data_IF_722288829506
#
_entry.id   IF_722288829506
#
_cell.length_a   1.000
_cell.length_b   1.000
_cell.length_c   1.000
_cell.angle_alpha   90.00
_cell.angle_beta   90.00
_cell.angle_gamma   90.00
#
_symmetry.space_group_name_H-M   'P 1'
#
loop_
_entity.id
_entity.type
_entity.pdbx_description
1 polymer ?
#
# COMPACT_ATOMS: atom_id res chain seq x y z
N UNK A 1 15.91 -16.93 -27.14
CA UNK A 1 14.14 -16.60 -26.65
C UNK A 1 13.23 -16.37 -27.19
N UNK A 2 13.57 -15.00 -28.37
CA UNK A 2 12.81 -14.64 -29.10
C UNK A 2 11.89 -15.46 -30.16
N UNK A 3 13.25 -15.47 -31.41
CA UNK A 3 13.31 -16.37 -32.14
C UNK A 3 12.36 -18.00 -31.73
N UNK A 4 12.98 -18.25 -30.65
CA UNK A 4 12.08 -19.68 -30.13
C UNK A 4 10.44 -19.26 -29.92
N UNK A 5 10.40 -18.56 -29.44
CA UNK A 5 8.91 -17.97 -29.16
C UNK A 5 8.20 -17.57 -29.91
N UNK A 6 8.61 -16.67 -31.38
CA UNK A 6 8.01 -17.00 -32.56
C UNK A 6 7.93 -18.25 -33.22
N UNK A 7 8.51 -19.48 -33.21
CA UNK A 7 8.84 -20.89 -33.78
C UNK A 7 7.94 -21.36 -33.00
N UNK A 8 7.52 -21.61 -31.72
CA UNK A 8 6.78 -21.82 -31.20
C UNK A 8 5.33 -21.95 -31.76
N UNK A 9 4.79 -20.41 -31.98
CA UNK A 9 3.64 -19.48 -32.15
C UNK A 9 3.53 -20.29 -33.60
N UNK A 10 4.27 -20.26 -34.78
CA UNK A 10 4.05 -20.87 -35.58
C UNK A 10 4.13 -22.02 -36.33
N UNK A 11 4.74 -22.88 -35.20
CA UNK A 11 4.53 -24.28 -35.44
C UNK A 11 3.33 -24.67 -34.77
N UNK A 12 2.25 -24.35 -34.33
CA UNK A 12 0.49 -24.37 -33.89
C UNK A 12 -0.21 -23.01 -34.70
N UNK A 13 0.70 -22.67 -35.45
CA UNK A 13 -0.80 -21.71 -36.68
C UNK A 13 -1.43 -20.97 -35.85
N UNK A 14 -0.73 -20.14 -34.63
CA UNK A 14 -1.12 -19.00 -33.64
C UNK A 14 -1.83 -17.96 -34.12
N UNK A 15 -3.17 -17.17 -33.69
CA UNK A 15 -3.61 -16.02 -34.13
C UNK A 15 -3.76 -15.55 -33.18
N UNK A 16 -3.62 -14.01 -32.78
CA UNK A 16 -3.81 -13.52 -31.46
C UNK A 16 -2.48 -13.67 -30.38
N UNK A 17 -3.13 -12.66 -29.61
CA UNK A 17 -2.10 -12.70 -28.78
C UNK A 17 -1.83 -13.71 -27.61
N UNK A 18 -0.38 -14.19 -27.36
CA UNK A 18 -0.05 -15.21 -26.73
C UNK A 18 1.24 -14.81 -25.84
N UNK A 19 1.69 -15.49 -24.97
CA UNK A 19 3.00 -15.72 -24.02
C UNK A 19 3.88 -17.01 -24.32
N UNK A 20 4.68 -17.26 -24.53
CA UNK A 20 5.92 -18.32 -24.08
C UNK A 20 6.32 -18.18 -23.26
N UNK A 21 6.37 -18.84 -22.45
CA UNK A 21 7.13 -18.84 -20.99
C UNK A 21 7.95 -19.91 -20.82
N UNK A 22 9.44 -19.50 -20.61
CA UNK A 22 10.76 -20.20 -20.48
C UNK A 22 11.28 -19.82 -19.07
N UNK A 23 11.44 -21.48 -19.04
CA UNK A 23 12.32 -21.48 -17.64
C UNK A 23 14.15 -21.13 -18.04
N UNK A 24 14.57 -20.57 -17.54
CA UNK A 24 16.36 -19.65 -17.97
C UNK A 24 17.37 -20.20 -16.33
N UNK A 25 17.76 -20.96 -16.88
CA UNK A 25 18.87 -21.39 -15.69
C UNK A 25 19.50 -20.34 -15.39
N UNK A 26 19.63 -20.08 -14.03
CA UNK A 26 20.43 -19.06 -13.61
C UNK A 26 21.90 -19.54 -13.18
N UNK A 27 22.87 -19.07 -14.11
CA UNK A 27 24.74 -18.98 -13.36
C UNK A 27 24.87 -18.28 -12.43
N UNK A 28 26.01 -18.77 -11.85
CA UNK A 28 26.57 -17.62 -11.67
C UNK A 28 28.16 -17.25 -11.85
N UNK A 29 27.38 -16.09 -13.06
CA UNK A 29 28.02 -15.56 -14.04
C UNK A 29 28.40 -13.98 -13.32
N UNK A 30 29.85 -13.65 -13.65
CA UNK A 30 30.14 -12.55 -13.73
C UNK A 30 28.78 -11.45 -14.07
N UNK A 31 28.58 -10.04 -14.14
CA UNK A 31 27.86 -8.94 -14.33
C UNK A 31 28.06 -9.16 -16.11
N UNK A 32 29.18 -9.01 -16.68
CA UNK A 32 29.52 -9.25 -17.78
C UNK A 32 29.26 -10.49 -18.62
N UNK A 33 28.99 -11.28 -18.59
CA UNK A 33 28.02 -12.78 -18.69
C UNK A 33 27.12 -13.09 -18.31
N UNK A 34 26.35 -12.60 -18.15
CA UNK A 34 24.92 -12.82 -17.31
C UNK A 34 23.82 -13.21 -18.84
N UNK A 35 24.25 -12.14 -20.04
CA UNK A 35 23.40 -12.82 -21.27
C UNK A 35 24.08 -13.57 -22.24
N UNK A 36 24.82 -14.17 -21.86
CA UNK A 36 26.18 -14.88 -22.97
C UNK A 36 25.72 -16.30 -22.56
N UNK A 37 24.94 -17.28 -23.51
CA UNK A 37 25.56 -18.79 -23.03
C UNK A 37 24.27 -19.20 -21.80
N UNK A 38 23.42 -18.62 -21.32
CA UNK A 38 22.34 -18.85 -20.52
C UNK A 38 21.40 -20.25 -21.26
N UNK A 39 21.41 -21.15 -20.36
CA UNK A 39 20.52 -22.83 -21.09
C UNK A 39 18.94 -21.76 -21.14
N UNK A 40 17.67 -22.23 -21.79
CA UNK A 40 16.52 -21.74 -21.80
C UNK A 40 15.69 -22.73 -22.36
N UNK A 41 14.56 -23.22 -21.61
CA UNK A 41 13.98 -24.33 -21.15
C UNK A 41 12.20 -24.21 -21.99
N UNK A 42 11.55 -24.50 -22.40
CA UNK A 42 10.18 -24.55 -22.96
C UNK A 42 9.33 -24.48 -21.54
N UNK A 43 8.29 -24.11 -22.02
CA UNK A 43 7.79 -24.14 -20.05
C UNK A 43 5.89 -24.32 -20.62
N UNK A 44 5.62 -23.03 -20.92
CA UNK A 44 3.95 -23.49 -21.85
C UNK A 44 4.07 -22.44 -23.18
N UNK A 45 2.79 -22.54 -23.19
CA UNK A 45 2.14 -21.31 -24.24
C UNK A 45 1.16 -21.21 -23.57
N UNK A 46 0.43 -19.80 -23.22
CA UNK A 46 -1.06 -19.01 -22.95
C UNK A 46 -1.11 -18.26 -24.30
N UNK A 47 -2.07 -19.26 -25.01
CA UNK A 47 -2.88 -18.53 -25.68
C UNK A 47 -3.89 -17.43 -25.79
N UNK A 48 -3.78 -16.80 -24.98
CA UNK A 48 -4.21 -15.88 -24.42
C UNK A 48 -3.25 -14.38 -24.35
N UNK A 49 -4.31 -13.23 -24.16
CA UNK A 49 -3.41 -11.55 -23.70
C UNK A 49 -3.39 -12.11 -21.75
N UNK A 50 -2.19 -11.96 -21.74
CA UNK A 50 -1.86 -11.63 -20.24
C UNK A 50 -2.24 -10.53 -19.40
N UNK A 51 -2.31 -10.81 -18.08
CA UNK A 51 -2.62 -9.83 -16.96
C UNK A 51 -1.58 -8.48 -17.21
N UNK A 52 -0.34 -8.99 -17.13
CA UNK A 52 1.00 -8.31 -17.40
C UNK A 52 0.92 -7.53 -19.11
N UNK A 53 0.23 -7.79 -19.82
CA UNK A 53 0.28 -7.12 -21.15
C UNK A 53 0.65 -5.44 -21.19
N UNK A 54 0.33 -4.66 -20.17
CA UNK A 54 0.09 -3.25 -20.00
C UNK A 54 1.76 -2.62 -19.87
N UNK A 55 2.65 -3.73 -19.39
CA UNK A 55 4.43 -3.38 -19.18
C UNK A 55 4.99 -3.47 -21.02
N UNK A 56 4.93 -4.54 -21.57
CA UNK A 56 4.59 -4.31 -23.22
C UNK A 56 4.46 -3.18 -23.77
N UNK A 57 2.95 -2.87 -23.41
CA UNK A 57 2.09 -1.99 -24.06
C UNK A 57 3.15 -0.24 -24.11
N UNK A 58 3.77 -0.44 -22.46
CA UNK A 58 4.51 1.39 -22.17
C UNK A 58 5.61 1.22 -22.91
N UNK A 59 6.39 -0.27 -22.71
CA UNK A 59 8.15 0.34 -23.43
C UNK A 59 7.71 0.10 -25.12
N UNK A 60 6.80 -0.44 -25.71
CA UNK A 60 6.73 -0.55 -27.19
C UNK A 60 6.06 0.50 -27.75
N UNK A 61 5.37 1.13 -26.72
CA UNK A 61 4.16 2.32 -27.37
C UNK A 61 3.47 1.46 -28.53
N UNK A 62 2.60 0.14 -28.12
CA UNK A 62 1.61 -0.67 -29.00
C UNK A 62 -0.06 -0.67 -27.93
N UNK A 63 -0.83 -0.83 -28.53
CA UNK A 63 -2.00 -1.23 -28.04
C UNK A 63 -2.08 -2.79 -28.29
N UNK A 64 -1.87 -3.69 -27.22
CA UNK A 64 -2.52 -5.31 -27.81
C UNK A 64 -3.86 -5.55 -27.83
N UNK A 65 -4.68 -5.30 -27.39
CA UNK A 65 -5.95 -5.39 -27.45
C UNK A 65 -6.55 -4.57 -28.70
N UNK A 66 -6.22 -3.03 -28.96
CA UNK A 66 -6.41 -3.08 -30.31
C UNK A 66 -6.02 -4.31 -31.54
N UNK A 67 -4.67 -4.59 -31.21
CA UNK A 67 -4.30 -5.29 -32.00
C UNK A 67 -5.04 -6.67 -32.36
N UNK A 68 -5.56 -6.96 -31.21
CA UNK A 68 -6.88 -8.56 -30.84
C UNK A 68 -7.49 -8.31 -31.78
N UNK A 69 -8.35 -7.01 -31.73
CA UNK A 69 -9.63 -6.70 -32.37
C UNK A 69 -9.46 -6.42 -33.84
N UNK A 70 -8.35 -5.96 -34.27
CA UNK A 70 -8.07 -5.45 -35.57
C UNK A 70 -7.45 -7.17 -36.00
N UNK A 71 -6.66 -7.61 -35.75
CA UNK A 71 -6.40 -9.41 -36.26
C UNK A 71 -7.61 -10.07 -35.90
N UNK A 72 -8.39 -9.88 -34.93
CA UNK A 72 -10.16 -10.75 -35.20
C UNK A 72 -11.27 -10.23 -35.90
N UNK A 73 -10.58 -8.90 -36.87
CA UNK A 73 -11.32 -8.48 -37.74
C UNK A 73 -10.72 -8.77 -39.36
N UNK A 74 -9.31 -9.55 -39.31
CA UNK A 74 -8.99 -9.78 -40.35
C UNK A 74 -7.80 -9.39 -40.93
N UNK A 75 -7.61 -7.73 -40.35
CA UNK A 75 -6.43 -7.13 -40.48
C UNK A 75 -4.80 -7.86 -40.17
N UNK A 76 -4.38 -7.67 -41.25
CA UNK A 76 -2.53 -7.86 -40.55
C UNK A 76 -2.06 -6.82 -39.55
N UNK A 77 -0.64 -7.56 -38.71
CA UNK A 77 -0.50 -6.89 -37.46
C UNK A 77 0.11 -5.41 -38.07
N UNK A 78 -0.09 -4.48 -37.62
CA UNK A 78 -0.05 -2.78 -37.72
C UNK A 78 1.89 -2.92 -37.87
N UNK A 79 2.40 -3.69 -37.13
CA UNK A 79 3.60 -3.33 -37.28
C UNK A 79 4.55 -4.67 -37.40
N UNK A 80 5.87 -4.75 -38.18
CA UNK A 80 6.53 -5.89 -37.74
C UNK A 80 7.35 -6.09 -36.68
N UNK A 81 8.08 -7.52 -36.57
CA UNK A 81 9.10 -7.55 -35.53
C UNK A 81 9.86 -6.40 -35.56
N UNK A 82 10.92 -6.22 -36.64
CA UNK A 82 11.68 -5.16 -36.58
C UNK A 82 11.43 -3.35 -36.47
N UNK A 83 10.18 -3.07 -36.45
CA UNK A 83 9.79 -1.66 -36.14
C UNK A 83 9.32 -1.95 -34.66
N UNK A 84 9.42 -2.65 -33.84
CA UNK A 84 9.42 -2.72 -32.39
C UNK A 84 10.29 -2.29 -31.56
N UNK A 85 10.25 -1.38 -31.04
CA UNK A 85 11.50 -1.10 -30.28
C UNK A 85 11.02 -0.49 -28.32
N UNK A 86 11.99 -1.16 -27.57
CA UNK A 86 11.79 -0.99 -26.16
C UNK A 86 12.77 0.47 -25.46
N UNK A 87 11.59 0.80 -25.09
CA UNK A 87 12.21 2.62 -24.81
C UNK A 87 11.68 2.63 -23.26
N UNK A 88 12.61 2.65 -22.39
CA UNK A 88 12.63 2.40 -21.16
C UNK A 88 12.45 1.44 -20.69
N UNK A 89 11.97 1.66 -18.82
CA UNK A 89 11.62 0.42 -18.21
C UNK A 89 10.53 0.48 -17.52
N UNK A 90 9.29 -0.41 -17.81
CA UNK A 90 8.04 -0.52 -17.16
C UNK A 90 7.88 -1.92 -15.72
N UNK A 91 7.52 -1.37 -14.80
CA UNK A 91 6.81 -2.25 -13.84
C UNK A 91 5.84 -2.70 -13.70
N UNK A 92 4.92 -3.52 -13.28
CA UNK A 92 3.81 -3.69 -13.01
C UNK A 92 3.21 -4.08 -11.48
N UNK A 93 2.11 -3.72 -11.40
CA UNK A 93 2.08 -4.26 -9.37
C UNK A 93 0.71 -4.64 -9.57
N UNK A 94 0.29 -5.86 -9.06
CA UNK A 94 -1.21 -6.47 -9.03
C UNK A 94 -1.51 -6.00 -7.75
N UNK A 95 -2.56 -5.07 -7.59
CA UNK A 95 -2.90 -4.98 -6.07
C UNK A 95 -4.43 -5.54 -5.62
N UNK A 96 -4.32 -6.27 -4.57
CA UNK A 96 -4.92 -7.55 -4.26
C UNK A 96 -5.68 -7.28 -3.14
N UNK A 97 -6.94 -7.49 -2.79
CA UNK A 97 -7.38 -7.88 -1.35
C UNK A 97 -7.02 -8.88 -0.38
N UNK A 98 -5.79 -9.50 -0.10
CA UNK A 98 -5.17 -10.10 0.25
C UNK A 98 -4.38 -10.10 1.64
N UNK A 99 -4.10 -10.78 2.83
CA UNK A 99 -3.77 -10.51 3.79
C UNK A 99 -2.28 -11.41 3.36
N UNK A 100 -1.17 -10.44 3.33
CA UNK A 100 0.33 -10.73 3.55
C UNK A 100 -0.04 -11.22 4.58
N UNK A 101 0.21 -10.81 6.39
CA UNK A 101 0.33 -11.74 7.26
C UNK A 101 -0.71 -12.87 7.54
N UNK A 102 -1.70 -13.44 6.71
CA UNK A 102 -2.11 -14.85 6.69
C UNK A 102 -1.84 -15.51 5.42
N UNK A 103 -0.64 -15.33 4.86
CA UNK A 103 -0.48 -16.35 3.80
C UNK A 103 -0.99 -15.80 2.63
N UNK A 104 -1.56 -14.67 2.39
CA UNK A 104 -1.71 -13.53 1.05
C UNK A 104 -3.39 -14.93 0.97
N UNK A 105 -4.04 -14.71 2.21
CA UNK A 105 -5.51 -15.37 1.75
C UNK A 105 -6.37 -14.52 1.63
N UNK A 106 -7.16 -14.72 0.46
CA UNK A 106 -8.41 -13.82 -0.32
C UNK A 106 -9.17 -12.69 1.15
N UNK A 107 -9.07 -11.57 1.06
CA UNK A 107 -9.81 -11.14 1.88
C UNK A 107 -11.42 -10.77 1.13
N UNK A 108 -12.17 -10.17 1.79
CA UNK A 108 -13.38 -10.24 1.38
C UNK A 108 -13.86 -8.39 1.78
N UNK A 109 -14.45 -7.48 1.16
CA UNK A 109 -14.98 -5.87 2.34
C UNK A 109 -15.79 -4.97 1.33
N UNK A 110 -15.74 -4.21 2.04
CA UNK A 110 -16.50 -3.02 1.03
C UNK A 110 -15.02 -2.22 1.01
N UNK A 111 -14.73 -1.37 -0.10
CA UNK A 111 -14.09 -0.62 -0.55
C UNK A 111 -14.39 0.59 0.02
N UNK A 112 -14.32 0.98 1.40
CA UNK A 112 -15.17 2.03 1.79
C UNK A 112 -14.56 3.90 1.48
N UNK A 113 -12.74 3.61 1.56
CA UNK A 113 -11.96 4.12 0.60
C UNK A 113 -11.35 3.70 -0.38
N UNK A 114 -11.23 4.26 -1.40
CA UNK A 114 -10.30 4.29 -2.96
C UNK A 114 -9.54 4.93 -3.75
N UNK A 115 -8.54 5.72 -2.90
CA UNK A 115 -7.96 6.57 -3.45
C UNK A 115 -6.66 6.31 -4.18
N UNK A 116 -6.30 6.30 -6.11
CA UNK A 116 -5.19 6.13 -6.39
C UNK A 116 -4.19 7.45 -6.92
N UNK A 117 -3.00 7.72 -6.73
CA UNK A 117 -2.56 8.65 -7.27
C UNK A 117 -2.94 9.33 -8.84
N UNK A 118 -2.45 10.29 -9.16
CA UNK A 118 -2.75 10.73 -10.26
C UNK A 118 -2.65 10.10 -11.73
N UNK A 119 -3.26 9.23 -12.31
CA UNK A 119 -2.87 8.38 -13.59
C UNK A 119 -3.79 8.50 -14.71
N UNK A 120 -3.44 7.31 -15.61
CA UNK A 120 -4.58 7.27 -16.80
C UNK A 120 -4.77 5.96 -17.04
N UNK A 121 -5.88 5.83 -17.30
CA UNK A 121 -6.48 4.60 -17.30
C UNK A 121 -6.60 3.53 -19.00
N UNK A 122 -6.16 2.41 -19.13
CA UNK A 122 -5.59 1.64 -20.26
C UNK A 122 -5.37 2.44 -21.17
N UNK A 123 -4.21 3.09 -21.13
CA UNK A 123 -3.23 4.09 -22.04
C UNK A 123 -2.18 4.00 -22.07
N UNK A 124 -1.06 4.04 -22.58
CA UNK A 124 0.19 4.23 -22.78
C UNK A 124 0.78 5.52 -21.86
N UNK A 125 1.39 5.51 -20.50
CA UNK A 125 1.46 6.69 -19.63
C UNK A 125 2.68 6.39 -18.91
N UNK A 126 3.14 7.59 -18.14
CA UNK A 126 3.94 7.18 -17.17
C UNK A 126 3.44 6.82 -15.48
N UNK A 127 2.47 6.80 -15.68
CA UNK A 127 1.47 5.90 -14.20
C UNK A 127 0.25 5.69 -14.99
N UNK A 128 0.10 4.26 -14.75
CA UNK A 128 -1.46 4.16 -15.76
C UNK A 128 -2.14 2.94 -14.69
N UNK A 129 -2.75 3.06 -14.41
CA UNK A 129 -3.67 2.06 -13.36
C UNK A 129 -5.17 1.21 -14.21
N UNK A 130 -5.17 0.10 -14.61
CA UNK A 130 -6.18 -0.37 -15.05
C UNK A 130 -7.11 -0.98 -13.74
N UNK A 131 -7.94 -0.85 -13.51
CA UNK A 131 -9.06 -1.20 -12.45
C UNK A 131 -10.07 -1.35 -13.21
N UNK A 132 -11.41 -1.85 -12.22
CA UNK A 132 -12.65 -2.67 -12.63
C UNK A 132 -13.01 -2.24 -11.30
N UNK A 133 -12.85 -1.57 -10.33
CA UNK A 133 -13.50 -1.05 -9.03
C UNK A 133 -13.50 0.37 -8.80
N UNK A 134 -14.84 1.01 -7.79
CA UNK A 134 -15.14 1.66 -7.70
C UNK A 134 -14.48 2.12 -5.96
N UNK A 135 -15.19 2.98 -5.19
CA UNK A 135 -15.01 3.41 -3.87
C UNK A 135 -16.86 3.29 -3.54
N UNK A 136 -16.84 2.11 -2.81
CA UNK A 136 -17.99 1.54 -1.98
C UNK A 136 -18.63 0.43 -3.11
N UNK A 137 -17.58 -0.29 -3.74
CA UNK A 137 -18.05 -1.76 -4.43
C UNK A 137 -17.43 -2.59 -3.10
N UNK A 138 -17.81 -3.67 -3.27
CA UNK A 138 -17.86 -4.97 -2.57
C UNK A 138 -16.91 -6.03 -3.62
N UNK A 139 -16.00 -6.10 -2.76
CA UNK A 139 -14.82 -7.10 -3.38
C UNK A 139 -15.32 -8.70 -2.65
N UNK A 140 -15.49 -9.57 -3.58
CA UNK A 140 -16.21 -11.01 -2.89
C UNK A 140 -15.47 -11.96 -3.32
N UNK A 141 -15.97 -13.24 -2.52
CA UNK A 141 -15.40 -14.58 -2.90
C UNK A 141 -15.52 -14.88 -4.30
N UNK A 142 -16.45 -14.31 -4.73
CA UNK A 142 -16.99 -15.00 -6.26
C UNK A 142 -16.26 -14.29 -7.49
N UNK A 143 -14.93 -13.88 -7.07
CA UNK A 143 -14.22 -13.27 -8.23
C UNK A 143 -12.59 -13.54 -7.96
N UNK A 144 -11.50 -13.01 -8.35
CA UNK A 144 -10.33 -12.76 -8.37
C UNK A 144 -10.47 -11.94 -7.42
N UNK A 145 -9.13 -11.73 -6.39
CA UNK A 145 -8.96 -10.92 -5.32
C UNK A 145 -8.53 -9.35 -5.77
N UNK A 146 -7.90 -9.30 -7.24
CA UNK A 146 -7.36 -8.19 -7.88
C UNK A 146 -8.24 -7.09 -7.87
N UNK A 147 -8.10 -6.60 -7.31
CA UNK A 147 -8.66 -4.91 -7.34
C UNK A 147 -8.07 -4.20 -8.16
N UNK A 148 -6.55 -3.91 -8.42
CA UNK A 148 -6.11 -3.03 -9.58
C UNK A 148 -4.83 -3.59 -9.81
N UNK A 149 -4.57 -3.07 -11.19
CA UNK A 149 -2.83 -3.37 -11.97
C UNK A 149 -2.48 -1.82 -11.71
N UNK A 150 -1.34 -1.55 -11.00
CA UNK A 150 -0.48 0.01 -11.27
C UNK A 150 0.74 -0.63 -12.25
N UNK A 151 0.56 0.28 -12.99
CA UNK A 151 2.14 0.25 -13.93
C UNK A 151 2.55 1.43 -13.87
N UNK A 152 3.79 1.44 -14.22
CA UNK A 152 4.70 2.93 -14.23
C UNK A 152 5.93 2.24 -15.12
N UNK A 153 5.97 3.64 -15.74
CA UNK A 153 7.36 3.64 -16.80
C UNK A 153 7.88 4.45 -16.29
N UNK A 154 9.56 4.38 -16.63
CA UNK A 154 10.41 5.62 -16.74
C UNK A 154 11.43 5.42 -17.46
N UNK A 155 12.61 6.29 -17.50
CA UNK A 155 13.70 5.81 -18.50
C UNK A 155 14.78 4.34 -18.03
N UNK A 156 14.65 4.42 -16.96
CA UNK A 156 15.40 3.73 -16.12
C UNK A 156 14.61 2.77 -15.32
N UNK A 157 15.20 1.32 -14.76
CA UNK A 157 15.23 0.95 -13.38
C UNK A 157 14.63 1.61 -12.79
N UNK A 158 15.91 2.17 -11.99
CA UNK A 158 15.80 2.92 -10.66
C UNK A 158 15.03 3.55 -10.72
N UNK A 159 14.54 4.45 -11.83
CA UNK A 159 13.65 5.57 -11.93
C UNK A 159 11.87 4.88 -11.65
N UNK A 160 11.85 3.87 -12.58
CA UNK A 160 10.55 3.07 -12.78
C UNK A 160 10.31 2.39 -10.75
N UNK A 161 11.38 1.85 -10.33
CA UNK A 161 11.42 1.48 -9.07
C UNK A 161 10.61 2.79 -8.07
N UNK A 162 11.46 3.79 -8.29
CA UNK A 162 10.77 4.90 -7.15
C UNK A 162 9.79 5.25 -7.58
N UNK A 163 9.30 5.65 -8.96
CA UNK A 163 8.04 5.82 -9.11
C UNK A 163 6.68 4.62 -8.48
N UNK A 164 7.16 3.70 -8.81
CA UNK A 164 6.38 2.88 -8.50
C UNK A 164 5.95 2.75 -6.83
N UNK A 165 7.16 2.89 -5.88
CA UNK A 165 7.19 3.42 -4.68
C UNK A 165 6.65 4.48 -4.39
N UNK A 166 6.22 5.52 -4.59
CA UNK A 166 5.37 6.71 -4.99
C UNK A 166 4.19 6.61 -4.85
N UNK A 167 3.81 5.73 -6.00
CA UNK A 167 2.18 5.46 -6.21
C UNK A 167 1.80 4.48 -5.60
N UNK A 168 2.45 3.41 -5.37
CA UNK A 168 2.23 2.71 -4.12
C UNK A 168 1.38 3.27 -2.97
N UNK A 169 3.11 4.22 -2.35
CA UNK A 169 2.35 5.12 -1.19
C UNK A 169 1.18 5.85 -1.46
N UNK A 170 1.06 6.32 -2.89
CA UNK A 170 0.05 7.23 -2.65
C UNK A 170 -1.60 6.87 -2.45
N UNK A 171 -1.60 5.07 -2.97
CA UNK A 171 -2.57 4.84 -2.79
C UNK A 171 -3.23 4.48 -1.75
N UNK A 172 -4.50 4.62 -1.36
CA UNK A 172 -5.12 4.74 -0.27
C UNK A 172 -6.44 3.72 -0.98
N UNK A 173 -6.51 2.30 0.17
CA UNK A 173 -7.81 1.44 0.27
C UNK A 173 -7.56 1.14 2.08
N UNK A 174 -9.02 1.70 2.26
CA UNK A 174 -10.19 1.49 3.28
C UNK A 174 -10.92 0.30 3.11
N UNK A 175 -11.30 -0.97 4.45
CA UNK A 175 -12.48 -1.46 4.39
C UNK A 175 -12.12 -2.92 4.14
N UNK A 176 -10.83 -3.42 3.43
CA UNK A 176 -10.47 -4.54 3.82
C UNK A 176 -8.91 -4.86 3.62
N UNK A 177 -8.12 -5.46 4.26
CA UNK A 177 -6.64 -6.39 4.30
C UNK A 177 -6.23 -5.73 2.43
N UNK A 178 -5.24 -5.66 2.35
CA UNK A 178 -4.42 -5.32 1.00
C UNK A 178 -2.79 -5.84 1.01
N UNK A 179 -2.09 -6.19 -0.68
CA UNK A 179 -0.97 -6.58 -0.27
C UNK A 179 0.13 -5.11 -0.76
N UNK A 180 -0.56 -3.82 -0.95
CA UNK A 180 0.21 -2.48 -1.13
C UNK A 180 1.29 -2.42 -0.05
N UNK A 181 1.59 -2.52 1.43
CA UNK A 181 2.53 -2.74 1.58
C UNK A 181 3.41 -3.35 1.83
N UNK A 182 2.96 -4.73 1.70
CA UNK A 182 3.96 -5.84 1.08
C UNK A 182 4.99 -5.49 -0.42
N UNK A 183 4.30 -5.12 -1.51
CA UNK A 183 4.67 -4.68 -2.64
C UNK A 183 5.53 -3.62 -2.47
N UNK A 184 5.71 -2.53 -1.63
CA UNK A 184 6.16 -1.51 -1.03
C UNK A 184 7.16 -2.27 -0.58
N UNK A 185 7.33 -3.32 0.26
CA UNK A 185 8.34 -3.87 0.55
C UNK A 185 9.52 -4.57 -0.36
N UNK A 186 8.66 -5.66 -1.21
CA UNK A 186 9.31 -6.12 -2.27
C UNK A 186 10.24 -4.60 -2.99
N UNK A 187 9.65 -4.05 -3.64
CA UNK A 187 10.38 -3.21 -4.69
C UNK A 187 11.43 -1.89 -3.80
N UNK A 188 11.33 -1.76 -2.72
CA UNK A 188 12.81 -1.46 -2.08
C UNK A 188 13.93 -2.34 -1.66
N UNK A 189 13.52 -3.80 -1.66
CA UNK A 189 14.45 -4.96 -1.35
C UNK A 189 15.62 -4.87 -2.54
N UNK A 190 16.89 -5.51 -1.88
CA UNK A 190 17.95 -5.27 -2.46
C UNK A 190 17.58 -6.39 -3.48
N UNK A 191 17.22 -7.19 -3.30
CA UNK A 191 17.03 -8.51 -4.12
C UNK A 191 16.38 -7.61 -5.30
N UNK A 192 15.38 -7.24 -5.19
CA UNK A 192 14.38 -6.93 -5.75
C UNK A 192 15.34 -5.84 -6.96
N UNK A 193 15.72 -4.73 -6.64
CA UNK A 193 16.55 -3.49 -6.81
C UNK A 193 17.60 -4.07 -7.89
N UNK A 194 18.14 -4.62 -7.33
CA UNK A 194 19.11 -5.61 -8.48
C UNK A 194 19.08 -6.75 -9.31
N UNK A 195 18.04 -6.83 -9.51
CA UNK A 195 17.37 -8.12 -10.35
C UNK A 195 17.53 -8.98 -10.09
N UNK A 196 18.03 -9.22 -8.93
CA UNK A 196 18.53 -10.88 -8.30
C UNK A 196 17.26 -11.50 -7.95
N UNK A 197 16.28 -12.05 -8.82
CA UNK A 197 15.14 -12.47 -8.89
C UNK A 197 15.15 -14.44 -8.84
N UNK A 198 14.66 -14.67 -8.15
CA UNK A 198 14.39 -16.50 -8.41
C UNK A 198 13.54 -16.65 -7.95
N UNK A 199 12.80 -17.95 -7.75
CA UNK A 199 11.53 -18.82 -7.01
C UNK A 199 11.73 -18.79 -5.35
N UNK A 200 12.63 -18.53 -5.38
CA UNK A 200 13.21 -18.53 -3.49
C UNK A 200 13.48 -17.29 -2.55
N UNK A 201 12.95 -16.01 -3.57
CA UNK A 201 13.27 -15.07 -3.16
C UNK A 201 12.28 -14.37 -2.12
N UNK A 202 10.88 -14.65 -2.00
CA UNK A 202 10.10 -14.16 -0.91
C UNK A 202 11.04 -15.24 0.42
N UNK A 203 10.96 -16.56 0.32
CA UNK A 203 11.46 -17.25 1.58
C UNK A 203 12.78 -16.47 1.95
N UNK A 204 14.08 -16.53 0.78
CA UNK A 204 15.20 -15.67 1.33
C UNK A 204 15.16 -14.16 1.66
N UNK A 205 14.08 -13.04 1.37
CA UNK A 205 13.96 -12.55 1.74
C UNK A 205 13.14 -11.89 2.81
N UNK A 206 12.49 -13.35 3.49
CA UNK A 206 11.35 -13.03 4.41
C UNK A 206 11.43 -11.98 5.54
N UNK A 207 12.88 -11.96 6.34
CA UNK A 207 12.47 -11.34 7.61
C UNK A 207 12.49 -9.68 6.87
N UNK A 208 13.02 -9.33 5.68
CA UNK A 208 12.60 -7.81 4.95
C UNK A 208 11.01 -7.26 4.40
N UNK A 209 10.93 -8.53 3.82
CA UNK A 209 9.21 -8.59 3.10
C UNK A 209 8.41 -8.69 4.33
N UNK A 210 8.40 -9.02 5.07
CA UNK A 210 7.31 -9.33 6.60
C UNK A 210 7.68 -8.64 7.38
N UNK A 211 8.72 -8.40 7.52
CA UNK A 211 9.75 -7.36 8.08
C UNK A 211 8.82 -5.62 8.18
N UNK A 212 7.94 -5.57 8.86
CA UNK A 212 6.59 -4.75 9.02
C UNK A 212 7.97 -3.57 9.41
N UNK A 213 8.31 -2.76 8.18
CA UNK A 213 7.98 -0.80 8.83
C UNK A 213 6.83 -0.52 9.74
N UNK A 214 6.64 -0.40 10.82
CA UNK A 214 5.90 -0.37 11.84
C UNK A 214 6.07 1.29 11.21
N UNK A 215 4.90 1.76 11.48
CA UNK A 215 4.84 3.44 11.45
C UNK A 215 5.16 3.17 12.78
N UNK A 216 5.70 4.14 12.98
CA UNK A 216 6.40 5.07 14.92
C UNK A 216 4.81 4.90 16.07
N UNK A 217 4.96 3.69 16.12
CA UNK A 217 3.48 3.81 17.32
C UNK A 217 2.69 4.93 17.65
N UNK A 218 4.19 6.22 18.24
CA UNK A 218 3.04 7.32 18.77
C UNK A 218 2.57 7.89 17.32
N UNK A 219 2.75 8.29 16.59
CA UNK A 219 2.07 8.69 15.56
C UNK A 219 1.47 8.08 15.02
N UNK A 220 1.11 6.69 14.86
CA UNK A 220 0.19 6.60 14.66
C UNK A 220 -1.52 6.46 15.71
N UNK A 221 -0.85 6.24 17.34
CA UNK A 221 -2.23 6.32 18.36
C UNK A 221 -2.27 8.13 18.04
N UNK A 222 -1.37 9.04 18.24
CA UNK A 222 -1.92 10.25 18.12
C UNK A 222 -2.99 10.54 16.78
N UNK A 223 -2.74 10.53 15.75
CA UNK A 223 -3.63 10.36 14.21
C UNK A 223 -4.75 9.58 14.56
N UNK A 224 -4.68 8.57 15.27
CA UNK A 224 -6.51 7.73 15.55
C UNK A 224 -6.88 8.48 16.52
N UNK A 225 -6.23 9.07 17.67
CA UNK A 225 -7.27 10.01 18.38
C UNK A 225 -7.10 11.23 17.30
N UNK A 226 -6.60 12.03 17.00
CA UNK A 226 -7.00 13.46 16.62
C UNK A 226 -8.09 13.08 15.58
N UNK A 227 -8.09 11.92 14.68
CA UNK A 227 -9.34 11.42 13.96
C UNK A 227 -10.94 11.48 14.51
N UNK A 228 -10.54 11.11 15.37
CA UNK A 228 -11.89 10.33 16.80
C UNK A 228 -12.17 11.94 17.39
N UNK A 229 -10.99 12.38 17.45
CA UNK A 229 -11.63 14.23 18.18
C UNK A 229 -12.05 15.39 17.05
N UNK A 230 -11.70 15.02 15.38
CA UNK A 230 -11.38 16.11 14.86
C UNK A 230 -13.43 15.30 14.08
N UNK A 231 -13.79 14.18 14.50
CA UNK A 231 -15.04 13.45 13.95
C UNK A 231 -16.07 14.15 15.23
N UNK A 232 -15.81 13.99 16.31
CA UNK A 232 -16.61 14.68 17.62
C UNK A 232 -16.85 16.00 18.07
N UNK A 233 -15.79 16.71 16.94
CA UNK A 233 -16.36 18.20 16.33
C UNK A 233 -16.95 18.83 15.78
N UNK A 234 -17.29 17.61 14.58
CA UNK A 234 -17.86 17.67 13.42
C UNK A 234 -19.35 17.51 13.78
N UNK A 235 -19.74 17.03 14.91
CA UNK A 235 -21.24 16.43 15.51
C UNK A 235 -21.61 17.23 17.22
N UNK A 236 -21.18 18.05 17.07
CA UNK A 236 -21.39 19.88 18.19
C UNK A 236 -22.19 20.16 17.94
N UNK A 237 -23.39 20.49 18.17
CA UNK A 237 -24.37 21.16 18.39
C UNK A 237 -24.32 22.59 18.27
N UNK A 238 -25.12 23.45 18.33
CA UNK A 238 -24.59 24.89 19.13
C UNK A 238 -25.11 24.87 20.49
N UNK A 239 -25.49 23.79 20.59
CA UNK A 239 -25.99 23.96 22.35
C UNK A 239 -24.77 23.94 23.13
N UNK A 240 -24.17 25.36 23.78
CA UNK A 240 -23.30 25.54 25.20
C UNK A 240 -22.85 24.26 25.80
N UNK A 241 -23.58 23.47 26.15
CA UNK A 241 -23.64 22.33 26.81
C UNK A 241 -23.39 21.13 25.98
N UNK A 242 -23.52 21.19 24.94
CA UNK A 242 -22.42 20.02 23.99
C UNK A 242 -21.13 20.24 23.53
N UNK A 243 -20.74 21.41 24.14
CA UNK A 243 -19.02 21.77 23.68
C UNK A 243 -18.14 20.56 24.55
N UNK A 244 -17.70 19.82 24.24
CA UNK A 244 -16.57 19.57 24.66
C UNK A 244 -15.00 19.96 24.85
N UNK A 245 -15.38 21.08 25.13
CA UNK A 245 -13.95 21.86 25.62
C UNK A 245 -13.12 21.33 26.69
N UNK A 246 -13.00 20.06 27.05
CA UNK A 246 -12.01 19.39 28.42
C UNK A 246 -12.53 20.67 28.90
N UNK A 247 -13.80 21.50 29.68
CA UNK A 247 -13.22 22.58 31.19
C UNK A 247 -14.00 21.16 31.89
N UNK A 248 -12.99 21.18 33.00
CA UNK A 248 -13.41 20.68 34.33
C UNK A 248 -13.23 21.81 35.89
N UNK A 249 -13.90 22.00 36.39
CA UNK A 249 -13.94 22.86 37.44
C UNK A 249 -13.08 23.05 38.57
N UNK A 250 -12.63 21.29 38.64
CA UNK A 250 -11.56 21.28 39.68
C UNK A 250 -10.41 20.05 39.74
N UNK A 251 -10.34 19.96 38.21
CA UNK A 251 -9.57 18.83 37.96
C UNK A 251 -9.04 18.69 36.74
N UNK A 252 -7.42 18.36 36.23
CA UNK A 252 -6.92 18.33 35.15
C UNK A 252 -8.18 17.26 34.03
N UNK A 253 -8.17 17.69 33.00
CA UNK A 253 -9.01 16.85 31.91
C UNK A 253 -8.09 15.35 31.79
N UNK A 254 -8.62 14.49 32.30
CA UNK A 254 -7.55 13.22 31.76
C UNK A 254 -8.69 12.31 30.59
N UNK A 255 -8.74 11.90 29.59
CA UNK A 255 -9.37 11.04 28.79
C UNK A 255 -8.47 9.90 28.83
N UNK A 256 -8.81 8.51 28.83
CA UNK A 256 -8.21 7.48 28.33
C UNK A 256 -9.27 7.03 26.98
N UNK A 257 -8.16 6.36 26.10
CA UNK A 257 -8.52 5.42 24.68
C UNK A 257 -8.39 4.57 25.05
N UNK A 258 -9.11 2.98 25.06
CA UNK A 258 -8.51 1.84 25.00
C UNK A 258 -8.56 1.36 23.96
N UNK A 259 -6.95 1.18 23.06
CA UNK A 259 -6.84 0.83 21.52
C UNK A 259 -6.18 -0.89 21.49
N UNK A 260 -6.47 -1.44 20.62
CA UNK A 260 -5.64 -2.63 19.54
C UNK A 260 -4.63 -2.26 18.95
N UNK A 261 -3.43 -2.90 18.77
CA UNK A 261 -2.51 -2.99 17.99
C UNK A 261 -2.03 -3.93 17.49
N UNK A 262 -1.87 -4.32 16.47
CA UNK A 262 -1.33 -6.32 16.33
C UNK A 262 -1.81 -7.27 17.31
N UNK A 263 -2.74 -6.98 17.95
CA UNK A 263 -3.43 -8.18 19.35
C UNK A 263 -2.65 -7.46 20.33
N UNK A 264 -2.17 -6.44 20.45
CA UNK A 264 -1.79 -5.95 22.21
C UNK A 264 -2.62 -4.89 22.27
N UNK A 265 -3.17 -5.16 23.49
CA UNK A 265 -3.89 -3.97 23.89
C UNK A 265 -3.09 -2.99 24.60
N UNK A 266 -3.31 -1.70 24.15
CA UNK A 266 -2.73 -0.09 24.96
C UNK A 266 -4.02 0.68 25.94
N UNK A 267 -3.31 1.52 26.32
CA UNK A 267 -4.24 2.42 26.96
C UNK A 267 -3.56 3.78 26.17
N UNK A 268 -3.91 4.65 25.69
CA UNK A 268 -3.63 5.86 25.39
C UNK A 268 -4.65 6.88 26.90
N UNK A 269 -4.19 7.72 27.05
CA UNK A 269 -4.60 9.12 27.97
C UNK A 269 -4.27 10.54 27.72
N UNK A 270 -4.73 11.59 27.08
CA UNK A 270 -4.81 12.44 26.47
C UNK A 270 -4.79 13.54 27.88
N UNK A 271 -4.51 14.79 28.15
CA UNK A 271 -4.67 15.47 29.01
C UNK A 271 -4.34 16.98 28.32
N UNK A 272 -5.03 18.15 29.06
CA UNK A 272 -4.88 19.41 28.19
C UNK A 272 -3.43 19.78 28.15
N UNK A 273 -2.99 20.76 27.40
CA UNK A 273 -2.29 21.53 26.86
C UNK A 273 -2.63 23.01 27.49
N UNK A 274 -2.47 23.98 28.24
CA UNK A 274 -2.58 25.42 28.45
C UNK A 274 -1.87 26.05 27.56
N UNK A 275 -2.68 25.99 26.48
CA UNK A 275 -1.95 27.10 25.47
C UNK A 275 -3.12 27.89 24.42
N UNK A 276 -3.16 28.95 25.05
CA UNK A 276 -4.18 30.05 23.70
C UNK A 276 -3.73 30.11 22.39
N UNK A 277 -3.86 29.39 21.46
CA UNK A 277 -3.11 29.19 20.40
C UNK A 277 -3.87 28.68 19.36
N UNK A 278 -3.96 29.38 18.41
CA UNK A 278 -5.03 28.52 16.49
C UNK A 278 -4.91 27.25 16.45
N UNK A 279 -3.86 26.49 16.85
CA UNK A 279 -3.77 24.71 17.02
C UNK A 279 -4.31 24.51 18.04
N UNK A 280 -4.92 23.10 17.77
CA UNK A 280 -5.04 21.76 19.02
C UNK A 280 -3.80 21.07 19.11
N UNK A 281 -3.71 21.38 20.61
CA UNK A 281 -2.62 20.62 21.18
C UNK A 281 -3.36 19.42 22.83
N UNK A 282 -2.74 18.54 22.86
CA UNK A 282 -2.87 17.72 24.03
C UNK A 282 -1.63 16.95 24.45
N UNK A 283 -0.94 16.72 25.93
CA UNK A 283 -0.12 15.88 26.15
C UNK A 283 -0.71 14.42 26.21
N UNK A 284 0.13 13.69 25.17
CA UNK A 284 -0.18 11.93 25.15
C UNK A 284 0.79 11.35 25.55
N UNK A 285 0.07 10.45 26.61
CA UNK A 285 0.63 9.18 27.40
C UNK A 285 0.12 7.90 26.84
N UNK A 286 1.28 7.08 25.89
CA UNK A 286 1.13 5.82 25.34
C UNK A 286 1.13 4.56 26.02
N UNK A 287 0.37 3.60 27.06
CA UNK A 287 1.10 2.15 28.19
C UNK A 287 0.89 1.35 27.64
N UNK A 288 1.44 0.06 27.30
CA UNK A 288 1.30 -1.36 26.96
C UNK A 288 0.18 -1.97 28.43
N UNK A 289 -1.08 -2.42 27.90
CA UNK A 289 -1.87 -3.08 29.06
C UNK A 289 -1.03 -4.74 29.28
N UNK A 290 -0.57 -5.51 29.97
CA UNK A 290 -0.52 -6.54 30.25
C UNK A 290 -1.40 -7.03 31.45
N UNK A 291 -2.28 -8.45 31.06
CA UNK A 291 -2.68 -8.78 31.77
C UNK A 291 -2.01 -9.74 32.71
N UNK A 292 -2.28 -9.62 34.12
CA UNK A 292 -1.87 -10.28 35.09
C UNK A 292 -2.17 -11.86 35.68
N UNK A 293 -1.24 -12.61 35.15
CA UNK A 293 -1.51 -13.94 35.24
C UNK A 293 -2.34 -14.53 36.41
N UNK A 294 -2.72 -14.06 37.40
CA UNK A 294 -3.10 -14.41 38.59
C UNK A 294 -3.53 -13.15 39.84
N UNK A 295 -4.91 -12.77 39.71
CA UNK A 295 -5.86 -11.83 40.57
C UNK A 295 -4.60 -11.05 40.98
N UNK A 296 -4.24 -9.93 40.05
CA UNK A 296 -3.84 -8.58 40.30
C UNK A 296 -4.23 -7.48 39.60
N UNK A 297 -4.10 -6.15 39.77
CA UNK A 297 -4.29 -5.23 38.80
C UNK A 297 -3.32 -5.56 37.52
N UNK A 298 -3.73 -5.36 36.29
CA UNK A 298 -3.30 -4.97 35.16
C UNK A 298 -1.43 -4.59 35.18
N UNK A 299 -0.94 -5.05 34.82
CA UNK A 299 0.54 -4.35 34.29
C UNK A 299 0.39 -3.06 33.37
N UNK A 300 0.63 -1.93 33.72
CA UNK A 300 1.12 -1.12 32.69
C UNK A 300 2.12 -0.35 32.94
N UNK A 301 2.95 -0.70 31.76
CA UNK A 301 4.30 -0.65 31.11
C UNK A 301 4.10 1.17 30.12
N UNK A 302 5.03 2.16 30.50
CA UNK A 302 4.95 3.07 29.29
C UNK A 302 5.71 3.10 28.38
N UNK A 303 5.02 3.63 27.09
CA UNK A 303 5.96 3.19 25.92
C UNK A 303 6.03 4.51 25.44
N UNK A 304 5.23 5.59 25.31
CA UNK A 304 5.44 7.23 24.70
C UNK A 304 4.80 8.20 25.98
N UNK A 305 5.22 9.40 26.26
CA UNK A 305 4.91 10.24 26.58
C UNK A 305 5.32 11.31 26.26
N UNK A 306 4.63 12.51 25.29
CA UNK A 306 5.05 13.53 24.84
C UNK A 306 3.99 15.32 24.28
N UNK A 307 3.95 15.91 23.73
CA UNK A 307 3.22 16.78 23.09
C UNK A 307 2.78 16.15 22.23
N UNK A 308 1.75 16.94 21.66
CA UNK A 308 0.79 16.33 20.29
C UNK A 308 -0.22 17.55 20.00
N UNK A 309 0.95 18.47 18.80
CA UNK A 309 0.02 19.70 18.16
C UNK A 309 -0.64 18.91 16.73
N UNK A 310 -1.93 19.36 16.55
CA UNK A 310 -2.04 18.85 15.07
C UNK A 310 -2.98 20.40 14.68
N UNK A 311 -3.41 20.20 13.27
CA UNK A 311 -3.84 20.98 12.37
C UNK A 311 -4.29 20.08 11.48
N UNK A 312 -6.00 20.31 11.45
CA UNK A 312 -6.76 19.56 10.54
C UNK A 312 -6.49 20.09 8.86
N UNK A 313 -6.68 20.03 7.57
CA UNK A 313 -6.78 20.64 6.64
C UNK A 313 -7.78 19.43 6.17
N UNK A 314 -7.97 19.13 4.71
CA UNK A 314 -8.85 18.81 3.67
C UNK A 314 -8.59 17.30 4.08
N UNK A 315 -9.35 16.51 3.61
CA UNK A 315 -9.12 15.65 2.89
C UNK A 315 -8.98 14.37 3.94
N UNK A 316 -9.56 14.26 5.37
CA UNK A 316 -9.23 13.48 6.15
C UNK A 316 -7.45 13.70 6.78
N UNK A 317 -7.13 14.74 6.38
CA UNK A 317 -5.64 14.93 6.28
C UNK A 317 -5.38 15.73 7.58
N UNK A 318 -4.09 15.32 8.52
CA UNK A 318 -3.81 16.31 9.82
C UNK A 318 -2.30 16.29 9.66
N UNK A 319 -1.80 17.65 9.94
CA UNK A 319 -0.78 18.29 10.15
C UNK A 319 -0.13 17.90 11.05
N UNK A 320 0.31 16.99 12.13
CA UNK A 320 0.87 16.55 13.47
C UNK A 320 1.99 17.07 13.75
N UNK A 321 2.52 17.57 14.95
CA UNK A 321 4.01 17.77 15.66
C UNK A 321 3.93 17.03 16.88
N UNK A 322 5.14 15.72 16.93
CA UNK A 322 4.74 15.32 18.22
C UNK A 322 6.37 15.45 18.51
N UNK A 323 6.37 15.63 20.23
CA UNK A 323 7.79 16.32 21.06
C UNK A 323 7.52 15.61 21.96
N UNK A 324 8.63 14.27 22.14
CA UNK A 324 9.06 14.38 23.87
C UNK A 324 9.55 14.28 25.18
N UNK A 325 9.19 15.51 24.31
CA UNK A 325 10.23 16.98 25.42
C UNK A 325 11.74 17.05 25.68
N UNK A 326 12.73 15.92 24.93
CA UNK A 326 14.06 15.83 24.83
C UNK A 326 14.62 16.27 23.30
N UNK A 327 13.81 16.31 22.50
CA UNK A 327 14.00 16.49 21.02
C UNK A 327 13.24 17.58 20.06
N UNK A 328 13.58 17.93 19.31
CA UNK A 328 13.11 19.25 18.67
C UNK A 328 11.93 18.24 18.08
N UNK A 329 10.73 18.88 18.44
CA UNK A 329 9.64 18.00 17.72
C UNK A 329 9.42 17.95 16.29
N UNK A 330 8.77 16.59 15.94
CA UNK A 330 9.09 16.30 14.72
C UNK A 330 7.93 16.61 14.18
N UNK A 331 7.56 16.64 12.84
CA UNK A 331 6.09 17.29 11.73
C UNK A 331 5.71 16.13 10.43
N UNK A 332 5.21 15.64 10.89
CA UNK A 332 4.73 14.60 9.63
C UNK A 332 3.39 15.33 9.03
N UNK A 333 2.83 14.89 7.84
CA UNK A 333 1.49 14.75 7.25
C UNK A 333 1.05 13.26 7.27
N UNK A 334 -0.18 13.16 8.14
CA UNK A 334 -0.88 12.02 8.36
C UNK A 334 -2.02 12.19 7.55
N UNK A 335 -2.52 10.80 7.17
CA UNK A 335 -4.11 10.96 6.74
C UNK A 335 -4.28 9.25 7.34
N UNK A 336 -6.00 9.99 8.26
CA UNK A 336 -6.78 8.74 8.83
C UNK A 336 -8.04 8.30 8.45
N UNK A 337 -8.40 6.94 8.20
CA UNK A 337 -10.30 7.30 7.95
C UNK A 337 -10.99 6.00 9.45
N UNK A 338 -11.86 6.68 9.88
CA UNK A 338 -12.08 5.27 10.37
C UNK A 338 -13.43 4.57 10.03
N UNK A 339 -13.58 3.47 10.16
CA UNK A 339 -14.44 2.33 9.38
C UNK A 339 -14.83 1.32 10.79
N UNK A 340 -16.20 1.69 11.49
CA UNK A 340 -16.67 1.27 13.03
C UNK A 340 -15.66 1.12 13.82
N UNK A 341 -14.83 0.04 14.58
CA UNK A 341 -13.84 0.45 15.44
C UNK A 341 -12.54 0.89 15.33
N UNK A 342 -12.15 0.25 14.14
CA UNK A 342 -10.71 0.60 12.72
C UNK A 342 -10.30 1.98 12.83
N UNK A 343 -9.15 2.33 12.67
CA UNK A 343 -8.89 3.90 12.00
C UNK A 343 -7.21 3.23 11.42
N UNK A 344 -8.21 3.64 10.27
CA UNK A 344 -6.36 3.02 9.20
C UNK A 344 -5.86 4.66 9.07
N UNK A 345 -4.48 4.72 9.17
CA UNK A 345 -3.51 5.34 9.24
C UNK A 345 -2.48 5.48 8.31
N UNK A 346 -2.27 6.58 7.33
CA UNK A 346 -1.48 6.29 6.69
C UNK A 346 -0.43 7.70 6.31
N UNK A 347 0.78 7.40 6.65
CA UNK A 347 1.61 8.35 6.32
C UNK A 347 2.53 7.90 4.85
N UNK A 348 3.04 8.99 4.90
CA UNK A 348 4.04 8.77 3.21
C UNK A 348 5.07 7.84 3.09
N UNK A 349 5.48 6.68 4.74
CA UNK A 349 6.02 5.99 4.67
C UNK A 349 5.75 4.39 5.29
N UNK A 350 4.16 4.92 5.79
CA UNK A 350 3.91 3.75 6.43
C UNK A 350 2.18 3.65 6.34
N UNK A 351 1.50 2.64 6.21
CA UNK A 351 0.17 2.26 6.29
C UNK A 351 -0.04 1.43 7.52
N UNK A 352 -0.98 1.66 8.42
CA UNK A 352 -1.03 0.52 9.77
C UNK A 352 -3.11 1.13 10.18
N UNK A 353 -3.48 0.14 10.84
CA UNK A 353 -4.84 0.24 11.47
C UNK A 353 -4.77 0.20 12.98
N UNK A 354 -5.33 0.80 13.77
CA UNK A 354 -5.38 1.29 15.33
C UNK A 354 -7.23 0.23 15.69
N UNK A 355 -7.51 -0.44 16.06
CA UNK A 355 -8.61 -0.64 16.56
C UNK A 355 -8.77 0.20 17.75
N UNK A 356 -9.76 1.21 17.98
CA UNK A 356 -10.13 1.99 19.03
C UNK A 356 -11.73 1.21 19.99
N UNK A 357 -11.26 0.52 21.56
CA UNK A 357 -12.12 -0.21 21.85
C UNK A 357 -13.41 1.09 22.63
N UNK A 358 -14.55 0.86 22.35
CA UNK A 358 -15.56 1.58 22.93
C UNK A 358 -15.48 1.23 23.83
N UNK A 359 -15.41 1.65 25.61
CA UNK A 359 -15.14 1.67 26.79
C UNK A 359 -17.00 2.02 26.78
N UNK A 360 -17.78 0.87 26.70
CA UNK A 360 -19.60 0.97 27.42
C UNK A 360 -19.24 1.47 28.63
#
# INVERSE_FOLDING_TARGET
>A
MGAAAIGAAEAVNHVGAGTVEFIVEQRDLSFEDKFGGMNFYFMEMNTRLQVEHPVIEVITGTDLVEWQLRVASGEPLPKQQADLTINGHAIEARINAENPDNNFLPATGTLNVYRTPTHSEFSVSDVRIDDGVREGDVISTYYDSMIAKLIVHAPTREQALAKLDNALAATRIVGLPTNVAFLRHVVQSDSFKYANLDTALIEREKDVLFGQQRGELPWLVATAIVKELAQEAQTQNHDPFSKTDAWRAYSHYERPFDLVYHDKPLRAVISQVNEPAKEQAFHLTINAIAKAEKQGADVVTPIYQGDVRYLPTADDTFTLWLSDGETAGKRQQMQAWRHNEQVYVFSNHASDTITLVDSM
#
